data_IF_435854395701
#
_entry.id   IF_435854395701
#
_cell.length_a   1.000
_cell.length_b   1.000
_cell.length_c   1.000
_cell.angle_alpha   90.00
_cell.angle_beta   90.00
_cell.angle_gamma   90.00
#
_symmetry.space_group_name_H-M   'P 1'
#
loop_
_entity.id
_entity.type
_entity.pdbx_description
1 polymer ?
#
# COMPACT_ATOMS: atom_id res chain seq x y z
N UNK A 1 30.13 -16.95 -17.29
CA UNK A 1 28.79 -16.22 -18.26
C UNK A 1 28.05 -16.33 -17.25
N UNK A 2 27.73 -14.96 -16.88
CA UNK A 2 26.48 -14.14 -16.05
C UNK A 2 25.30 -15.39 -15.41
N UNK A 3 25.61 -15.25 -13.97
CA UNK A 3 24.58 -15.61 -13.32
C UNK A 3 23.42 -14.43 -13.13
N UNK A 4 22.47 -15.19 -13.62
CA UNK A 4 20.97 -14.32 -13.37
C UNK A 4 20.70 -15.72 -12.53
N UNK A 5 21.17 -15.69 -10.99
CA UNK A 5 20.37 -15.90 -10.25
C UNK A 5 19.23 -14.75 -9.61
N UNK A 6 17.87 -15.17 -10.54
CA UNK A 6 16.84 -14.43 -9.82
C UNK A 6 17.12 -14.48 -7.94
N UNK A 7 17.17 -13.07 -7.86
CA UNK A 7 16.95 -12.65 -6.53
C UNK A 7 16.30 -13.64 -5.56
N UNK A 8 16.53 -15.15 -5.16
CA UNK A 8 15.61 -15.94 -4.91
C UNK A 8 15.52 -15.64 -2.96
N UNK A 9 15.57 -14.70 -2.27
CA UNK A 9 14.79 -14.01 -1.12
C UNK A 9 14.11 -13.74 -1.33
N UNK A 10 12.34 -14.20 -1.02
CA UNK A 10 11.43 -13.23 -1.24
C UNK A 10 11.11 -12.05 0.25
N UNK A 11 12.04 -11.91 0.71
CA UNK A 11 12.10 -11.02 1.84
C UNK A 11 13.02 -9.63 1.44
N UNK A 12 13.52 -10.40 0.50
CA UNK A 12 14.38 -8.78 0.14
C UNK A 12 13.74 -7.56 -1.01
N UNK A 13 12.47 -7.58 -0.37
CA UNK A 13 12.03 -6.41 -1.14
C UNK A 13 12.40 -5.45 -0.34
N UNK A 14 13.36 -4.32 -1.02
CA UNK A 14 13.45 -3.13 -0.62
C UNK A 14 12.42 -2.64 -0.16
N UNK A 15 12.43 -1.92 0.69
CA UNK A 15 11.19 -0.95 0.91
C UNK A 15 11.66 0.54 0.54
N UNK A 16 10.83 0.72 -0.39
CA UNK A 16 10.77 2.16 -0.23
C UNK A 16 10.78 3.05 0.58
N UNK A 17 11.04 3.82 1.55
CA UNK A 17 11.04 4.59 2.72
C UNK A 17 11.02 6.25 2.56
N UNK A 18 11.28 6.33 0.99
CA UNK A 18 10.97 7.83 0.41
C UNK A 18 9.98 8.12 0.80
N UNK A 19 8.78 7.64 0.80
CA UNK A 19 7.44 8.34 0.77
C UNK A 19 7.01 8.55 -0.45
N UNK A 20 7.65 8.52 -1.70
CA UNK A 20 7.19 9.29 -2.81
C UNK A 20 5.83 8.74 -3.54
N UNK A 21 5.27 7.23 -3.05
CA UNK A 21 4.17 6.45 -3.12
C UNK A 21 3.17 6.42 -2.22
N UNK A 22 1.91 6.46 -2.33
CA UNK A 22 0.95 5.98 -1.56
C UNK A 22 0.21 4.89 -2.53
N UNK A 23 -0.32 4.26 -1.51
CA UNK A 23 -1.08 3.41 -1.81
C UNK A 23 -2.57 3.59 -1.38
N UNK A 24 -3.15 3.09 -2.68
CA UNK A 24 -4.87 2.95 -2.85
C UNK A 24 -5.11 2.11 -2.54
N UNK A 25 -6.80 1.57 -2.62
CA UNK A 25 -7.09 0.45 -2.11
C UNK A 25 -8.59 0.73 -2.66
N UNK A 26 -9.29 -0.50 -3.12
CA UNK A 26 -10.36 -0.40 -3.13
C UNK A 26 -11.29 -0.05 -4.68
N UNK A 27 -10.48 -0.02 -5.21
CA UNK A 27 -10.67 1.19 -6.89
C UNK A 27 -11.85 2.09 -6.94
N UNK A 28 -12.15 1.86 -7.85
CA UNK A 28 -13.31 3.25 -8.07
C UNK A 28 -14.51 3.02 -9.16
N UNK A 29 -15.12 4.08 -9.14
CA UNK A 29 -16.63 3.56 -10.39
C UNK A 29 -16.06 3.36 -11.50
N UNK A 30 -14.71 4.11 -12.20
CA UNK A 30 -14.55 3.37 -13.61
C UNK A 30 -13.48 2.50 -13.28
N UNK A 31 -13.09 1.81 -12.10
CA UNK A 31 -12.20 0.74 -12.52
C UNK A 31 -13.05 -0.56 -12.51
N UNK A 32 -12.07 -1.28 -13.89
CA UNK A 32 -12.35 -3.26 -14.17
C UNK A 32 -12.47 -3.64 -13.16
N UNK A 33 -13.33 -4.92 -12.61
CA UNK A 33 -13.48 -6.12 -11.85
C UNK A 33 -12.39 -6.74 -10.98
N UNK A 34 -10.96 -6.21 -12.00
CA UNK A 34 -9.75 -6.82 -11.01
C UNK A 34 -9.29 -6.10 -10.13
N UNK A 35 -9.60 -4.56 -10.72
CA UNK A 35 -9.08 -3.57 -9.67
C UNK A 35 -9.57 -3.14 -8.41
N UNK A 36 -11.25 -3.72 -8.62
CA UNK A 36 -11.35 -3.63 -6.68
C UNK A 36 -11.58 -4.65 -5.92
N UNK A 37 -10.46 -6.01 -6.15
CA UNK A 37 -10.37 -6.52 -5.36
C UNK A 37 -9.44 -6.19 -4.20
N UNK A 38 -9.53 -6.72 -2.90
CA UNK A 38 -9.22 -6.36 -1.80
C UNK A 38 -7.96 -6.35 -1.68
N UNK A 39 -6.97 -7.53 -2.46
CA UNK A 39 -5.49 -7.82 -2.77
C UNK A 39 -4.93 -6.64 -3.59
N UNK A 40 -5.85 -6.01 -4.09
CA UNK A 40 -5.33 -5.34 -5.43
C UNK A 40 -4.56 -3.72 -4.84
N UNK A 41 -3.41 -3.29 -4.85
CA UNK A 41 -2.71 -2.03 -4.14
C UNK A 41 -2.16 -1.50 -5.44
N UNK A 42 -3.01 -0.06 -5.61
CA UNK A 42 -2.67 0.93 -6.59
C UNK A 42 -1.76 1.61 -6.11
N UNK A 43 -0.95 2.60 -6.48
CA UNK A 43 0.18 3.50 -6.22
C UNK A 43 -0.57 4.93 -6.69
N UNK A 44 -0.49 5.87 -5.91
CA UNK A 44 -0.27 7.61 -6.35
C UNK A 44 0.47 8.07 -5.78
N UNK A 45 0.79 9.25 -6.49
CA UNK A 45 2.47 10.53 -5.43
C UNK A 45 1.00 11.01 -4.36
N UNK A 46 1.72 11.90 -3.75
CA UNK A 46 0.45 11.83 -2.43
C UNK A 46 0.07 13.07 -3.01
N UNK A 47 0.93 13.88 -3.58
CA UNK A 47 0.27 15.88 -4.22
C UNK A 47 -0.57 15.16 -5.28
N UNK A 48 -0.81 13.84 -5.86
CA UNK A 48 -1.69 13.62 -6.76
C UNK A 48 -3.18 13.47 -6.23
N UNK A 49 -4.00 14.50 -7.29
CA UNK A 49 -5.34 14.04 -6.59
C UNK A 49 -6.16 14.32 -8.04
N UNK A 50 -6.88 12.77 -8.15
CA UNK A 50 -7.95 12.46 -9.02
C UNK A 50 -9.04 12.63 -8.48
N UNK A 51 -10.30 12.58 -9.62
CA UNK A 51 -11.57 12.87 -8.93
C UNK A 51 -12.39 11.44 -8.23
N UNK A 52 -11.48 10.56 -8.32
CA UNK A 52 -12.09 8.85 -8.40
C UNK A 52 -10.89 8.24 -7.12
N UNK A 53 -10.19 9.01 -6.96
CA UNK A 53 -9.02 8.91 -5.39
C UNK A 53 -10.15 8.80 -4.48
N UNK A 54 -10.01 8.63 -3.17
CA UNK A 54 -10.34 9.03 -1.71
C UNK A 54 -9.82 8.38 -0.81
N UNK A 55 -10.25 8.87 0.53
CA UNK A 55 -9.94 8.00 2.02
C UNK A 55 -11.59 7.37 2.76
N UNK A 56 -10.73 6.54 3.40
CA UNK A 56 -11.85 6.29 4.52
C UNK A 56 -11.01 6.71 5.97
N UNK A 57 -11.40 7.39 6.26
CA UNK A 57 -10.77 7.39 8.13
C UNK A 57 -10.85 6.18 9.11
N UNK A 58 -9.77 6.23 9.92
CA UNK A 58 -9.71 5.22 10.93
C UNK A 58 -9.74 5.40 12.15
N UNK A 59 -10.39 5.33 13.58
CA UNK A 59 -9.69 5.79 14.52
C UNK A 59 -8.88 4.28 15.31
N UNK A 60 -8.03 4.49 15.80
CA UNK A 60 -7.01 3.72 16.67
C UNK A 60 -7.09 3.95 18.30
N UNK A 61 -8.14 3.25 19.00
CA UNK A 61 -7.95 3.34 20.35
C UNK A 61 -6.10 3.23 20.71
N UNK A 62 -6.01 3.67 21.66
CA UNK A 62 -5.08 3.20 22.27
C UNK A 62 -5.01 2.70 23.57
N UNK A 63 -4.31 1.15 23.51
CA UNK A 63 -4.46 0.42 24.15
C UNK A 63 -4.10 0.94 25.75
N UNK A 64 -4.89 0.50 26.70
CA UNK A 64 -4.58 1.12 28.55
C UNK A 64 -3.70 1.29 28.91
N UNK A 65 -2.96 2.16 29.06
CA UNK A 65 -1.67 2.57 29.69
C UNK A 65 -1.13 1.37 30.94
N UNK A 66 -1.99 0.97 31.04
CA UNK A 66 -1.73 -0.21 32.79
C UNK A 66 -0.67 -1.64 31.55
N UNK A 67 -0.40 -1.43 30.52
CA UNK A 67 0.20 -3.21 29.86
C UNK A 67 1.61 -2.77 29.62
N UNK A 68 2.20 -1.63 30.29
CA UNK A 68 3.94 -1.63 30.52
C UNK A 68 4.52 -1.91 31.82
N UNK A 69 4.30 -3.34 31.84
CA UNK A 69 4.75 -4.13 32.92
C UNK A 69 5.70 -5.45 32.45
#
# INVERSE_FOLDING_TARGET
LNAFALNENPDDDEVDDSGAWRVLRGGSWVADANFVRAAFRDLSGPDYRNGDDGFRVVVVRRPPSHLDL
#
